data_IF_476333202367
#
_entry.id   IF_476333202367
#
_cell.length_a   1.000
_cell.length_b   1.000
_cell.length_c   1.000
_cell.angle_alpha   90.00
_cell.angle_beta   90.00
_cell.angle_gamma   90.00
#
_symmetry.space_group_name_H-M   'P 1'
#
loop_
_entity.id
_entity.type
_entity.pdbx_description
1 polymer ?
#
# COMPACT_ATOMS: atom_id res chain seq x y z
N UNK A 1 -4.67 8.06 9.97
CA UNK A 1 -3.64 7.32 8.84
C UNK A 1 -3.38 8.23 7.59
N UNK A 2 -2.29 7.89 7.15
CA UNK A 2 -1.49 8.70 5.69
C UNK A 2 -1.96 8.37 4.31
N UNK A 3 -3.22 8.17 5.00
CA UNK A 3 -3.87 8.07 3.15
C UNK A 3 -3.97 9.48 2.40
N UNK A 4 -4.01 9.90 3.02
CA UNK A 4 -3.86 11.60 1.75
C UNK A 4 -2.25 11.75 1.44
N UNK A 5 -1.36 11.83 2.11
CA UNK A 5 0.14 12.00 1.79
C UNK A 5 0.48 10.79 0.66
N UNK A 6 -0.20 9.69 1.11
CA UNK A 6 0.01 8.73 -0.06
C UNK A 6 -0.98 8.37 -1.28
N UNK A 7 -2.03 8.85 -1.34
CA UNK A 7 -2.69 9.53 -2.77
C UNK A 7 -2.11 10.81 -3.08
N UNK A 8 -1.52 11.33 -2.93
CA UNK A 8 -0.69 12.64 -3.57
C UNK A 8 0.61 12.29 -4.06
N UNK A 9 0.89 11.21 -3.41
CA UNK A 9 2.21 10.45 -3.97
C UNK A 9 1.81 9.72 -4.97
N UNK A 10 1.19 9.01 -4.96
CA UNK A 10 0.37 7.97 -6.01
C UNK A 10 0.11 9.06 -7.12
N UNK A 11 -0.44 10.05 -6.93
CA UNK A 11 -1.01 10.63 -7.92
C UNK A 11 0.84 11.56 -9.16
N UNK A 12 1.33 11.67 -7.83
CA UNK A 12 2.62 12.72 -8.33
C UNK A 12 3.14 11.55 -9.54
N UNK A 13 3.28 10.56 -8.81
CA UNK A 13 4.31 9.27 -9.98
C UNK A 13 3.87 8.77 -10.76
N UNK A 14 2.36 8.33 -10.73
CA UNK A 14 1.50 8.26 -12.07
C UNK A 14 2.25 8.97 -13.47
N UNK A 15 2.44 8.13 -14.61
CA UNK A 15 2.40 8.36 -15.84
C UNK A 15 1.58 9.73 -15.84
N UNK A 16 2.46 11.25 -16.54
CA UNK A 16 1.51 12.29 -16.74
C UNK A 16 0.42 12.03 -17.67
N UNK A 17 0.56 11.26 -18.83
CA UNK A 17 -0.37 10.64 -20.05
C UNK A 17 -1.18 9.91 -19.02
N UNK A 18 -1.37 9.65 -18.06
CA UNK A 18 -2.35 8.42 -17.49
C UNK A 18 -3.31 9.39 -16.32
N UNK A 19 -2.82 10.66 -15.77
CA UNK A 19 -3.15 11.56 -14.48
C UNK A 19 -4.94 11.66 -14.84
N UNK A 20 -4.91 11.93 -15.67
CA UNK A 20 -6.53 12.59 -15.66
C UNK A 20 -7.37 11.35 -15.70
N UNK A 21 -7.00 10.19 -17.00
CA UNK A 21 -8.13 8.74 -16.69
C UNK A 21 -7.88 8.46 -15.72
N UNK A 22 -6.84 8.44 -14.81
CA UNK A 22 -6.83 7.70 -13.25
C UNK A 22 -7.69 8.72 -12.47
N UNK A 23 -7.74 9.68 -12.17
CA UNK A 23 -8.18 10.62 -11.85
C UNK A 23 -9.50 10.45 -12.63
N UNK A 24 -10.31 10.23 -13.25
CA UNK A 24 -11.46 10.06 -13.57
C UNK A 24 -12.43 8.68 -13.03
N UNK A 25 -11.31 7.70 -13.07
CA UNK A 25 -11.55 6.61 -12.72
C UNK A 25 -11.54 6.22 -11.39
N UNK A 26 -11.07 7.42 -10.40
CA UNK A 26 -11.09 7.57 -9.02
C UNK A 26 -12.35 8.19 -8.53
N UNK A 27 -12.86 9.36 -9.16
CA UNK A 27 -14.23 9.73 -9.13
C UNK A 27 -15.33 8.77 -9.44
N UNK A 28 -14.97 8.13 -10.12
CA UNK A 28 -16.50 6.62 -10.53
C UNK A 28 -16.13 5.63 -9.15
N UNK A 29 -15.26 5.32 -8.75
CA UNK A 29 -15.03 4.46 -7.70
C UNK A 29 -15.67 4.64 -6.16
N UNK A 30 -15.21 6.32 -5.87
CA UNK A 30 -15.97 6.83 -4.81
C UNK A 30 -17.26 7.01 -4.95
N UNK A 31 -17.76 6.86 -6.25
CA UNK A 31 -19.10 7.14 -6.60
C UNK A 31 -19.90 5.67 -6.40
N UNK A 32 -19.12 4.68 -6.63
CA UNK A 32 -19.45 2.95 -6.60
C UNK A 32 -20.02 2.97 -8.21
N UNK A 33 -19.40 3.97 -8.88
CA UNK A 33 -20.06 3.49 -10.29
C UNK A 33 -18.83 2.48 -11.14
N UNK A 34 -17.93 2.57 -10.71
CA UNK A 34 -16.88 1.87 -11.22
C UNK A 34 -17.10 0.43 -11.43
N UNK A 35 -17.07 -0.86 -12.65
CA UNK A 35 -17.13 -2.22 -12.58
C UNK A 35 -15.67 -2.42 -12.43
N UNK A 36 -15.78 -3.58 -12.72
CA UNK A 36 -14.50 -4.67 -12.65
C UNK A 36 -13.49 -3.80 -13.99
N UNK A 37 -14.16 -4.27 -15.10
CA UNK A 37 -13.21 -3.61 -16.02
C UNK A 37 -12.87 -2.29 -16.04
N UNK A 38 -13.35 -1.32 -15.26
CA UNK A 38 -13.01 0.47 -15.51
C UNK A 38 -12.12 0.10 -14.05
N UNK A 39 -12.29 -0.49 -12.66
CA UNK A 39 -11.32 -0.70 -11.63
C UNK A 39 -9.88 -0.95 -11.80
N UNK A 40 -9.74 -2.31 -13.00
CA UNK A 40 -8.29 -2.87 -13.61
C UNK A 40 -7.95 -2.18 -14.55
N UNK A 41 -8.05 -1.39 -15.11
CA UNK A 41 -7.84 0.10 -15.68
C UNK A 41 -6.66 0.81 -14.98
N UNK A 42 -7.68 1.49 -13.78
CA UNK A 42 -7.14 1.99 -13.34
C UNK A 42 -6.10 1.82 -11.90
N UNK A 43 -6.23 0.43 -12.02
CA UNK A 43 -5.00 -0.32 -11.11
C UNK A 43 -3.96 -0.03 -12.53
N UNK A 44 -4.13 -0.42 -13.45
CA UNK A 44 -3.27 -0.60 -14.34
C UNK A 44 -2.64 0.91 -14.73
N UNK A 45 -3.17 1.88 -14.60
CA UNK A 45 -2.44 3.25 -14.75
C UNK A 45 -1.92 3.85 -13.49
N UNK A 46 -2.24 3.66 -12.34
CA UNK A 46 -1.65 3.80 -11.36
C UNK A 46 -0.59 2.59 -10.65
N UNK A 47 -0.25 1.82 -11.11
CA UNK A 47 0.68 0.22 -11.17
C UNK A 47 2.00 0.87 -10.87
N UNK A 48 2.58 1.67 -12.02
CA UNK A 48 3.72 1.87 -12.41
C UNK A 48 4.29 2.77 -10.75
N UNK A 49 3.72 3.68 -10.45
CA UNK A 49 3.83 4.45 -9.41
C UNK A 49 4.22 3.69 -7.68
N UNK A 50 3.87 2.23 -8.08
CA UNK A 50 3.87 1.41 -6.51
C UNK A 50 5.46 1.29 -7.01
N UNK A 51 6.01 1.47 -7.93
CA UNK A 51 7.75 0.97 -7.73
C UNK A 51 8.86 2.12 -7.47
N UNK A 52 9.81 1.57 -7.16
CA UNK A 52 10.93 2.81 -6.53
C UNK A 52 11.03 3.78 -7.84
N UNK A 53 11.01 2.57 -9.20
CA UNK A 53 11.18 3.49 -10.78
C UNK A 53 10.13 3.66 -11.38
N UNK A 54 9.17 4.36 -11.40
CA UNK A 54 7.89 4.00 -12.35
C UNK A 54 7.81 3.26 -13.92
N UNK A 55 9.20 4.25 -14.35
CA UNK A 55 9.88 4.02 -15.46
C UNK A 55 10.41 2.00 -15.73
N UNK A 56 10.66 2.11 -14.87
CA UNK A 56 10.84 0.57 -14.87
C UNK A 56 9.99 -0.50 -14.33
N UNK A 57 9.53 0.08 -14.06
CA UNK A 57 7.70 -1.25 -13.60
C UNK A 57 7.20 -2.14 -14.33
N UNK A 58 7.55 -3.28 -14.23
CA UNK A 58 7.06 -4.73 -14.98
C UNK A 58 5.83 -4.34 -14.96
N UNK A 59 5.07 -4.73 -16.57
CA UNK A 59 3.58 -5.06 -16.88
C UNK A 59 2.79 -5.49 -15.41
N UNK A 60 1.58 -4.67 -14.98
CA UNK A 60 0.74 -5.20 -13.82
C UNK A 60 0.77 -6.96 -14.10
N UNK A 61 0.60 -7.52 -13.23
CA UNK A 61 0.11 -9.20 -13.66
C UNK A 61 -1.30 -9.27 -14.25
N UNK A 62 -1.65 -10.30 -14.43
CA UNK A 62 -3.10 -10.79 -14.62
C UNK A 62 -3.87 -10.81 -13.04
N UNK A 63 -5.07 -9.84 -12.80
CA UNK A 63 -5.40 -9.75 -11.45
C UNK A 63 -7.13 -10.41 -11.56
N UNK A 64 -7.17 -10.97 -10.56
CA UNK A 64 -8.80 -11.08 -10.30
C UNK A 64 -9.33 -10.27 -9.37
N UNK A 65 -10.25 -9.18 -9.54
CA UNK A 65 -11.00 -8.66 -8.04
C UNK A 65 -12.05 -8.89 -8.19
N UNK A 66 -12.12 -8.59 -7.09
CA UNK A 66 -13.55 -8.93 -6.51
C UNK A 66 -14.35 -7.09 -5.81
N UNK A 67 -14.51 -6.33 -6.80
CA UNK A 67 -14.82 -4.86 -6.63
C UNK A 67 -15.58 -4.81 -6.01
N UNK A 68 -16.89 -5.39 -5.03
CA UNK A 68 -17.70 -5.10 -4.64
C UNK A 68 -17.52 -5.20 -3.55
N UNK A 69 -17.03 -6.65 -2.69
CA UNK A 69 -16.57 -7.06 -1.30
C UNK A 69 -14.67 -6.25 -1.28
N UNK A 70 -14.29 -5.62 -2.40
CA UNK A 70 -13.43 -4.70 -1.97
C UNK A 70 -13.79 -3.49 -1.76
N UNK A 71 -14.66 -2.54 -1.90
CA UNK A 71 -15.04 -1.90 -1.61
C UNK A 71 -16.34 -1.72 -0.30
N UNK A 72 -16.70 -2.85 0.26
CA UNK A 72 -17.54 -3.15 1.35
C UNK A 72 -16.20 -2.83 2.25
N UNK A 73 -15.02 -3.73 2.29
CA UNK A 73 -14.09 -4.36 3.17
C UNK A 73 -13.64 -2.84 3.44
N UNK A 74 -12.68 -1.70 2.24
CA UNK A 74 -12.47 -0.58 2.40
C UNK A 74 -13.36 0.21 3.31
N UNK A 75 -14.53 0.68 2.98
CA UNK A 75 -15.46 0.58 3.93
C UNK A 75 -15.53 0.77 5.49
N UNK A 76 -15.82 -0.70 5.85
CA UNK A 76 -15.45 -1.26 7.32
C UNK A 76 -14.18 -0.85 7.87
N UNK A 77 -13.44 -0.76 7.15
CA UNK A 77 -11.54 -0.46 7.33
C UNK A 77 -11.86 1.05 7.79
N UNK A 78 -12.38 1.86 6.97
CA UNK A 78 -12.19 3.31 7.20
C UNK A 78 -13.23 3.55 8.53
N UNK A 79 -14.54 2.85 8.33
CA UNK A 79 -15.56 3.19 9.37
C UNK A 79 -15.00 2.70 10.82
N UNK A 80 -13.72 1.53 11.02
CA UNK A 80 -13.43 1.36 12.40
C UNK A 80 -12.12 1.80 12.57
N UNK A 81 -11.48 2.62 11.44
CA UNK A 81 -9.56 3.26 11.85
C UNK A 81 -9.67 3.66 13.59
N UNK A 82 -10.47 4.41 13.50
CA UNK A 82 -10.29 5.18 14.86
C UNK A 82 -10.30 3.64 16.40
N UNK A 83 -11.08 2.88 16.09
CA UNK A 83 -10.67 1.84 16.71
C UNK A 83 -9.51 0.67 16.95
N UNK A 84 -9.26 0.06 15.52
CA UNK A 84 -8.54 -0.51 14.96
C UNK A 84 -7.03 0.05 15.28
N UNK A 85 -6.75 1.64 15.23
CA UNK A 85 -5.71 1.99 15.67
C UNK A 85 -5.62 2.51 17.43
N UNK A 86 -6.84 2.75 18.21
CA UNK A 86 -6.79 2.24 19.54
C UNK A 86 -6.15 0.89 19.98
N UNK A 87 -6.64 0.11 19.17
CA UNK A 87 -6.23 -1.42 20.01
C UNK A 87 -4.34 -2.00 19.57
N UNK A 88 -4.33 -1.09 18.66
CA UNK A 88 -2.81 -1.30 18.60
C UNK A 88 -1.90 -1.47 19.87
N UNK A 89 -1.76 -0.82 20.83
CA UNK A 89 -1.40 -1.27 22.06
C UNK A 89 -1.55 -2.59 22.77
N UNK A 90 -2.55 -3.28 22.36
CA UNK A 90 -3.08 -4.40 22.99
C UNK A 90 -2.51 -5.55 22.03
N UNK A 91 -1.91 -5.42 21.07
CA UNK A 91 -1.58 -6.32 20.03
C UNK A 91 0.08 -7.12 20.79
N UNK A 92 -0.35 -8.25 21.24
CA UNK A 92 0.86 -9.38 21.81
C UNK A 92 1.51 -10.17 21.01
N UNK A 93 1.22 -10.47 19.80
CA UNK A 93 2.52 -11.48 18.62
C UNK A 93 3.26 -10.13 18.05
N UNK A 94 4.38 -10.76 17.65
CA UNK A 94 5.83 -10.36 17.08
C UNK A 94 5.05 -9.83 15.69
N UNK A 95 5.59 -8.15 15.67
CA UNK A 95 5.68 -7.50 14.84
C UNK A 95 6.32 -6.87 14.28
N UNK A 96 6.31 -7.16 12.85
CA UNK A 96 7.85 -6.79 11.49
C UNK A 96 6.65 -5.68 10.65
N UNK A 97 7.33 -4.39 9.85
CA UNK A 97 6.90 -3.72 9.29
C UNK A 97 8.25 -3.60 8.05
N UNK A 98 8.06 -3.87 7.16
CA UNK A 98 8.99 -4.03 5.90
C UNK A 98 8.72 -2.73 4.97
N UNK A 99 9.06 -1.80 5.20
CA UNK A 99 8.90 -0.37 4.10
C UNK A 99 10.31 -0.20 3.08
N UNK A 100 9.63 -0.13 1.80
CA UNK A 100 10.75 0.49 1.04
C UNK A 100 10.83 1.72 1.11
N UNK A 101 12.41 2.19 1.11
CA UNK A 101 12.91 3.88 1.43
C UNK A 101 12.28 4.79 0.24
N UNK A 102 11.48 4.30 -0.92
CA UNK A 102 11.27 4.81 -2.03
C UNK A 102 9.66 4.67 -2.46
N UNK A 103 8.78 3.39 -1.35
CA UNK A 103 7.47 3.99 -1.34
C UNK A 103 6.91 5.28 -1.48
N UNK A 104 5.55 5.10 -2.31
CA UNK A 104 4.71 6.52 -2.32
C UNK A 104 4.02 6.17 -0.59
N UNK A 105 3.44 5.26 0.00
CA UNK A 105 3.66 5.47 1.50
C UNK A 105 4.51 5.62 2.14
N UNK A 106 4.48 7.07 2.51
CA UNK A 106 5.35 7.82 4.08
C UNK A 106 5.68 6.78 4.95
N UNK A 107 7.01 6.77 4.80
CA UNK A 107 7.63 6.09 5.86
C UNK A 107 7.05 6.18 7.77
N UNK A 108 6.60 7.18 7.98
CA UNK A 108 5.61 7.55 9.07
C UNK A 108 4.65 6.69 8.98
N UNK A 109 3.86 6.79 8.20
CA UNK A 109 3.03 5.32 8.58
C UNK A 109 3.45 4.00 9.13
N UNK A 110 4.49 3.86 8.71
CA UNK A 110 5.01 2.27 9.23
C UNK A 110 6.11 2.78 11.05
N UNK A 111 6.92 3.52 11.01
CA UNK A 111 7.03 4.10 12.09
C UNK A 111 5.95 4.45 13.49
N UNK A 112 4.97 5.29 12.80
CA UNK A 112 4.35 5.31 14.32
C UNK A 112 3.18 4.64 14.56
N UNK A 113 2.65 3.44 13.40
CA UNK A 113 2.36 2.44 13.84
C UNK A 113 2.97 1.26 14.89
N UNK A 114 4.41 0.96 14.17
CA UNK A 114 5.22 0.20 15.41
C UNK A 114 5.30 0.60 16.28
N UNK A 115 5.92 2.12 16.52
CA UNK A 115 5.97 2.70 18.42
C UNK A 115 4.88 2.57 18.47
N UNK A 116 3.24 2.28 18.61
CA UNK A 116 2.47 1.83 19.53
C UNK A 116 2.38 0.54 19.94
N UNK A 117 2.28 -0.28 18.56
CA UNK A 117 2.60 -1.73 18.92
C UNK A 117 3.85 -2.15 20.00
N UNK A 118 3.62 -3.07 20.87
CA UNK A 118 4.59 -3.46 22.01
C UNK A 118 5.80 -4.30 21.03
N UNK A 119 6.83 -3.59 21.02
CA UNK A 119 7.95 -4.76 20.32
C UNK A 119 8.06 -4.65 19.40
N UNK A 120 6.90 -3.75 18.34
CA UNK A 120 7.47 -3.89 17.29
C UNK A 120 8.16 -3.16 16.45
N UNK A 121 8.69 -3.52 15.26
CA UNK A 121 10.34 -2.62 14.79
C UNK A 121 9.79 -2.41 13.44
N UNK A 122 10.61 -1.57 12.31
CA UNK A 122 10.92 -1.02 11.02
C UNK A 122 11.66 -1.60 10.45
N UNK A 123 11.94 -2.43 9.61
CA UNK A 123 13.13 -2.58 8.62
C UNK A 123 12.95 -1.56 7.44
N UNK A 124 13.79 -0.78 6.78
CA UNK A 124 13.44 0.14 5.84
C UNK A 124 15.06 -0.43 4.87
N UNK A 125 14.16 -0.99 3.50
CA UNK A 125 14.92 -1.43 2.49
C UNK A 125 15.10 -0.14 1.56
N UNK A 126 16.27 -0.05 1.48
CA UNK A 126 17.25 1.14 0.59
C UNK A 126 17.02 0.70 -0.74
N UNK A 127 16.14 1.72 -1.58
CA UNK A 127 16.03 1.58 -3.01
C UNK A 127 14.84 0.78 -3.23
N UNK A 128 14.25 0.34 -2.29
CA UNK A 128 12.82 -0.17 -3.22
C UNK A 128 11.51 0.39 -2.34
N UNK A 129 10.32 0.19 -3.78
CA UNK A 129 9.48 0.82 -3.68
C UNK A 129 8.45 -0.09 -2.24
N UNK A 130 6.50 0.09 -3.18
CA UNK A 130 5.87 -0.30 -2.09
C UNK A 130 5.86 -2.04 -2.32
N UNK A 131 6.52 -2.65 -3.09
CA UNK A 131 6.47 -4.22 -3.71
C UNK A 131 7.60 -3.99 -3.45
N UNK A 132 8.27 -4.57 -2.00
CA UNK A 132 9.33 -5.29 -1.59
C UNK A 132 10.27 -6.49 -1.99
N UNK A 133 8.63 -7.44 -1.74
CA UNK A 133 9.10 -8.44 -2.22
C UNK A 133 9.43 -9.09 -3.81
N UNK A 134 8.70 -7.95 -4.40
CA UNK A 134 9.57 -7.92 -6.08
C UNK A 134 10.76 -7.42 -6.25
N UNK A 135 10.83 -6.18 -5.11
CA UNK A 135 11.94 -4.97 -5.69
C UNK A 135 13.28 -5.76 -4.84
N UNK A 136 12.73 -6.35 -3.79
CA UNK A 136 14.05 -6.72 -2.74
C UNK A 136 13.63 -7.88 -2.20
N UNK A 137 13.50 -9.63 -3.14
CA UNK A 137 12.72 -10.77 -2.55
C UNK A 137 13.54 -10.89 -1.39
N UNK A 138 15.02 -10.86 -1.03
CA UNK A 138 15.39 -11.16 0.22
C UNK A 138 15.33 -10.47 1.52
N UNK A 139 14.78 -9.26 1.16
CA UNK A 139 14.41 -8.46 2.67
C UNK A 139 13.41 -8.90 3.28
N UNK A 140 12.32 -9.28 2.82
CA UNK A 140 10.87 -10.20 2.95
C UNK A 140 11.26 -11.24 4.08
N UNK A 141 12.40 -12.38 3.56
CA UNK A 141 12.93 -13.49 3.74
C UNK A 141 13.34 -13.09 5.09
N UNK A 142 14.48 -12.12 5.11
CA UNK A 142 15.12 -11.63 6.11
C UNK A 142 14.20 -11.27 7.60
N UNK A 143 13.16 -10.43 6.91
CA UNK A 143 12.41 -9.99 8.45
C UNK A 143 11.10 -11.22 8.60
N UNK A 144 10.81 -12.31 8.06
CA UNK A 144 10.33 -13.33 8.56
C UNK A 144 11.19 -14.07 9.18
N UNK A 145 12.27 -14.43 9.23
CA UNK A 145 13.36 -14.98 9.95
C UNK A 145 13.29 -14.35 11.18
N UNK A 146 13.55 -12.84 10.98
CA UNK A 146 13.54 -12.23 12.35
C UNK A 146 12.44 -12.23 13.43
N UNK A 147 11.18 -12.23 12.76
CA UNK A 147 9.95 -12.70 13.97
C UNK A 147 10.02 -13.97 13.95
N UNK A 148 10.41 -14.99 13.37
CA UNK A 148 10.03 -16.53 14.21
C UNK A 148 11.37 -16.85 14.82
N UNK A 149 12.74 -16.55 14.74
CA UNK A 149 13.87 -16.54 15.52
C UNK A 149 13.33 -16.29 17.51
N UNK A 150 13.93 -17.59 17.87
CA UNK A 150 13.73 -17.92 19.40
C UNK A 150 14.54 -16.52 20.38
#
# INVERSE_FOLDING_TARGET
>A
GRWPEFDEEMFRRTPEESRERAREIDELSMAGKADTDVALEGMRLVWPAYYADPETAPPMPELRMAIERGSEMMRSIMAELPALEAGLPEIRVPVGFVHGSRSPMPLAASTESAGRIPGAWVEVVEGAGHFVWFEAPGAVRTALRRLTAP
#
